data_IF_772577543726
#
_entry.id   IF_772577543726
#
_cell.length_a   1.000
_cell.length_b   1.000
_cell.length_c   1.000
_cell.angle_alpha   90.00
_cell.angle_beta   90.00
_cell.angle_gamma   90.00
#
_symmetry.space_group_name_H-M   'P 1'
#
loop_
_entity.id
_entity.type
_entity.pdbx_description
1 polymer ?
#
# COMPACT_ATOMS: atom_id res chain seq x y z
N UNK A 1 -10.85 -8.83 6.59
CA UNK A 1 -9.42 -9.64 7.39
C UNK A 1 -8.35 -8.77 7.41
N UNK A 2 -8.08 -8.47 7.99
CA UNK A 2 -7.22 -6.99 8.56
C UNK A 2 -5.68 -7.56 8.19
N UNK A 3 -5.31 -6.21 7.90
CA UNK A 3 -3.95 -6.83 6.91
C UNK A 3 -3.00 -5.53 7.46
N UNK A 4 -1.71 -5.64 7.90
CA UNK A 4 -0.86 -4.68 7.79
C UNK A 4 -0.38 -3.73 6.61
N UNK A 5 -0.75 -2.29 6.46
CA UNK A 5 -0.62 -1.28 5.63
C UNK A 5 0.68 -0.79 6.20
N UNK A 6 1.44 -0.33 4.73
CA UNK A 6 2.57 0.38 4.84
C UNK A 6 2.72 2.24 3.54
N UNK A 7 3.28 2.77 3.79
CA UNK A 7 3.25 3.29 2.59
C UNK A 7 4.98 3.62 2.66
N UNK A 8 5.64 3.55 1.23
CA UNK A 8 7.06 3.61 0.98
C UNK A 8 7.60 3.91 0.16
N UNK A 9 8.78 4.67 0.02
CA UNK A 9 8.96 5.21 -1.54
C UNK A 9 10.06 3.66 -2.12
N UNK A 10 9.31 3.95 -3.13
CA UNK A 10 10.12 2.54 -4.30
C UNK A 10 10.02 3.46 -5.37
N UNK A 11 10.81 2.65 -5.91
CA UNK A 11 11.50 2.94 -7.20
C UNK A 11 9.88 2.79 -8.41
N UNK A 12 10.01 2.97 -9.27
CA UNK A 12 8.66 3.88 -10.50
C UNK A 12 8.77 1.81 -11.06
N UNK A 13 9.19 0.93 -11.63
CA UNK A 13 8.93 -0.03 -11.91
C UNK A 13 8.31 -1.08 -11.06
N UNK A 14 8.53 -0.69 -9.42
CA UNK A 14 7.93 -1.88 -8.48
C UNK A 14 7.42 -0.69 -7.78
N UNK A 15 6.69 0.18 -7.91
CA UNK A 15 5.56 1.03 -7.47
C UNK A 15 4.16 1.00 -8.54
N UNK A 16 3.65 -0.51 -8.86
CA UNK A 16 2.89 -0.71 -9.50
C UNK A 16 2.04 -1.58 -8.92
N UNK A 17 0.55 -1.46 -8.72
CA UNK A 17 -0.33 -2.60 -8.45
C UNK A 17 -0.02 -3.75 -8.36
N UNK A 18 0.37 -4.56 -7.48
CA UNK A 18 0.66 -6.19 -7.47
C UNK A 18 1.68 -6.46 -7.50
N UNK A 19 2.87 -6.29 -7.82
CA UNK A 19 4.03 -6.19 -7.51
C UNK A 19 4.34 -7.03 -6.29
N UNK A 20 5.27 -8.05 -6.20
CA UNK A 20 5.49 -8.35 -4.92
C UNK A 20 6.84 -7.91 -4.05
N UNK A 21 6.97 -7.40 -2.80
CA UNK A 21 7.62 -6.68 -2.71
C UNK A 21 8.24 -7.48 -0.79
N UNK A 22 9.72 -7.41 -0.56
CA UNK A 22 10.23 -8.07 0.71
C UNK A 22 10.33 -6.49 1.70
N UNK A 23 10.01 -6.68 2.39
CA UNK A 23 10.26 -5.81 3.52
C UNK A 23 11.10 -6.19 4.52
N UNK A 24 12.45 -6.06 4.82
CA UNK A 24 13.35 -6.40 5.56
C UNK A 24 13.71 -5.38 6.81
N UNK A 25 13.11 -5.91 8.09
CA UNK A 25 13.54 -5.25 9.49
C UNK A 25 14.31 -6.66 10.59
N UNK A 26 14.48 -5.81 11.77
CA UNK A 26 15.55 -6.52 12.47
C UNK A 26 14.40 -7.68 13.00
N UNK A 27 12.89 -7.88 12.70
CA UNK A 27 12.31 -9.34 12.99
C UNK A 27 12.47 -10.40 11.54
N UNK A 28 13.05 -10.10 10.77
CA UNK A 28 13.43 -10.59 9.45
C UNK A 28 12.41 -10.07 8.39
N UNK A 29 12.73 -10.49 7.53
CA UNK A 29 11.78 -10.31 6.17
C UNK A 29 10.85 -11.48 5.59
N UNK A 30 9.47 -9.85 5.64
CA UNK A 30 8.38 -9.78 5.61
C UNK A 30 8.02 -9.92 4.35
N UNK A 31 6.77 -10.63 3.61
CA UNK A 31 6.18 -10.96 2.21
C UNK A 31 5.88 -9.60 2.62
N UNK A 32 5.05 -9.04 1.03
CA UNK A 32 4.46 -8.19 0.83
C UNK A 32 4.16 -7.77 -0.87
N UNK A 33 3.32 -6.46 -0.50
CA UNK A 33 2.82 -6.54 -2.19
C UNK A 33 2.09 -5.11 -2.64
N UNK A 34 2.72 -4.50 -3.23
CA UNK A 34 2.73 -2.91 -3.85
C UNK A 34 1.38 -3.23 -3.66
N UNK A 35 0.64 -1.47 -3.36
CA UNK A 35 -0.40 -1.60 -3.48
C UNK A 35 -1.22 -0.22 -3.47
N UNK A 36 -2.00 0.08 -4.80
CA UNK A 36 -2.64 1.60 -4.92
C UNK A 36 -3.54 2.11 -3.92
N UNK A 37 -3.38 3.65 -3.96
CA UNK A 37 -4.15 4.70 -3.01
C UNK A 37 -5.20 4.50 -3.72
N UNK A 38 -7.19 4.87 -2.66
CA UNK A 38 -6.57 4.13 -0.93
C UNK A 38 -6.82 2.56 -0.50
N UNK A 39 -6.45 3.01 0.17
CA UNK A 39 -6.21 1.44 1.36
C UNK A 39 -7.24 0.80 1.34
N UNK A 40 -8.60 1.75 2.01
CA UNK A 40 -9.64 1.41 2.59
C UNK A 40 -10.44 3.02 2.16
N UNK A 41 -11.72 2.52 1.43
CA UNK A 41 -12.50 3.82 0.85
C UNK A 41 -14.11 2.60 1.59
N UNK A 42 -14.58 2.37 1.99
CA UNK A 42 -16.14 1.73 2.05
C UNK A 42 -17.30 2.42 1.83
N UNK A 43 -17.30 3.48 2.53
CA UNK A 43 -17.63 4.77 2.40
C UNK A 43 -18.24 5.94 1.08
N UNK A 44 -17.05 5.85 0.11
CA UNK A 44 -16.64 6.53 -0.71
C UNK A 44 -16.86 8.09 -0.65
N UNK A 45 -16.13 8.87 1.08
CA UNK A 45 -16.33 9.97 1.27
C UNK A 45 -15.46 10.92 0.94
N UNK A 46 -14.18 10.41 0.23
CA UNK A 46 -12.72 11.13 -0.19
C UNK A 46 -13.07 11.63 -1.52
N UNK A 47 -14.23 11.42 -2.46
CA UNK A 47 -15.03 12.41 -3.30
C UNK A 47 -15.50 13.76 -3.30
N UNK A 48 -15.34 14.21 -2.06
CA UNK A 48 -15.99 15.55 -1.57
C UNK A 48 -15.04 16.41 -1.35
N UNK A 49 -14.30 16.78 -2.13
CA UNK A 49 -13.21 18.14 -2.62
C UNK A 49 -14.63 18.81 -3.01
N UNK A 50 -15.62 19.53 -2.09
CA UNK A 50 -16.35 20.81 -2.69
C UNK A 50 -15.49 22.08 -2.90
N UNK A 51 -15.18 22.84 -2.72
CA UNK A 51 -14.31 23.95 -3.01
C UNK A 51 -13.23 24.26 -2.06
#
# INVERSE_FOLDING_TARGET
>A
KDQTMAIARLAVDCAEQGVRLEVTGEKGMLGGMAHTMPFDDPKKLKRTAKG
#
